data_IF_938264072924
#
_entry.id   IF_938264072924
#
_cell.length_a   1.000
_cell.length_b   1.000
_cell.length_c   1.000
_cell.angle_alpha   90.00
_cell.angle_beta   90.00
_cell.angle_gamma   90.00
#
_symmetry.space_group_name_H-M   'P 1'
#
loop_
_entity.id
_entity.type
_entity.pdbx_description
1 polymer ?
#
# COMPACT_ATOMS: atom_id res chain seq x y z
N UNK A 1 -20.64 4.79 -6.21
CA UNK A 1 -19.97 3.89 -4.95
C UNK A 1 -18.50 3.82 -4.94
N UNK A 2 -18.06 4.34 -4.46
CA UNK A 2 -16.35 4.51 -4.00
C UNK A 2 -16.47 3.15 -2.90
N UNK A 3 -15.58 1.71 -3.72
CA UNK A 3 -14.98 0.73 -3.30
C UNK A 3 -14.29 1.06 -2.35
N UNK A 4 -14.58 0.46 -0.97
CA UNK A 4 -13.88 0.81 -0.15
C UNK A 4 -13.13 -0.59 0.39
N UNK A 5 -11.88 -0.90 -0.46
CA UNK A 5 -11.06 -1.98 -0.30
C UNK A 5 -10.35 -1.99 1.30
N UNK A 6 -10.50 -3.14 1.69
CA UNK A 6 -10.17 -3.38 3.10
C UNK A 6 -8.52 -3.13 2.96
N UNK A 7 -7.99 -2.10 3.91
CA UNK A 7 -6.67 -1.67 3.75
C UNK A 7 -6.41 -1.79 5.51
N UNK A 8 -5.59 -3.09 5.60
CA UNK A 8 -4.98 -3.12 7.07
C UNK A 8 -3.58 -2.55 7.19
N UNK A 9 -3.38 -2.13 8.29
CA UNK A 9 -1.95 -1.38 8.84
C UNK A 9 -1.25 -3.03 9.97
N UNK A 10 0.23 -3.37 9.74
CA UNK A 10 0.54 -4.02 10.67
C UNK A 10 1.41 -3.19 11.70
N UNK A 11 1.09 -3.68 13.26
CA UNK A 11 1.26 -2.94 14.51
C UNK A 11 2.51 -1.84 14.35
N UNK A 12 3.51 -2.57 13.52
CA UNK A 12 5.37 -1.98 12.99
C UNK A 12 4.68 -0.83 11.86
N UNK A 13 4.25 -0.32 11.03
CA UNK A 13 3.73 0.50 10.27
C UNK A 13 2.80 1.17 10.65
N UNK A 14 1.95 0.89 11.44
CA UNK A 14 0.89 1.87 12.14
C UNK A 14 1.56 2.58 13.20
N UNK A 15 2.62 2.30 14.02
CA UNK A 15 3.57 3.03 15.38
C UNK A 15 4.00 3.92 14.33
N UNK A 16 5.18 3.57 13.55
CA UNK A 16 5.90 4.39 12.64
C UNK A 16 5.38 5.11 12.17
N UNK A 17 4.06 5.08 11.00
CA UNK A 17 3.19 6.29 10.49
C UNK A 17 2.70 7.75 11.93
N UNK A 18 2.42 6.92 13.36
CA UNK A 18 1.95 7.60 13.85
C UNK A 18 3.36 8.50 14.22
N UNK A 19 4.59 8.01 14.57
CA UNK A 19 5.62 8.56 15.12
C UNK A 19 6.77 9.54 13.49
N UNK A 20 5.59 9.54 12.35
CA UNK A 20 6.21 10.15 11.47
C UNK A 20 4.55 11.65 11.41
N UNK A 21 4.38 11.58 11.72
CA UNK A 21 3.35 12.43 11.55
C UNK A 21 1.46 11.94 11.23
N UNK A 22 0.87 10.62 11.74
CA UNK A 22 -0.16 9.70 10.87
C UNK A 22 -0.51 9.72 9.62
N UNK A 23 -0.02 9.73 8.89
CA UNK A 23 -0.37 10.07 7.74
C UNK A 23 0.66 8.70 6.76
N UNK A 24 0.10 8.19 5.91
CA UNK A 24 0.39 7.35 4.75
C UNK A 24 -0.01 7.18 3.26
N UNK A 25 1.15 7.44 2.47
CA UNK A 25 0.07 7.90 0.63
C UNK A 25 0.44 6.54 -0.05
N UNK A 26 -0.93 5.59 -0.49
CA UNK A 26 -0.37 4.84 -1.19
C UNK A 26 -0.54 5.53 -2.92
N UNK A 27 0.26 5.18 -3.67
CA UNK A 27 0.30 5.81 -4.70
C UNK A 27 0.51 4.40 -5.77
N UNK A 28 0.28 4.35 -7.33
CA UNK A 28 0.75 2.97 -8.14
C UNK A 28 1.98 3.86 -8.86
N UNK A 29 2.74 2.53 -8.34
CA UNK A 29 4.25 2.21 -9.18
C UNK A 29 3.90 1.33 -10.29
N UNK A 30 5.08 1.99 -11.59
CA UNK A 30 5.10 0.91 -12.74
C UNK A 30 6.23 0.10 -12.44
N UNK A 31 6.58 -1.32 -11.93
CA UNK A 31 7.46 -2.32 -11.89
C UNK A 31 7.49 -3.30 -13.60
N UNK A 32 8.75 -2.98 -13.81
CA UNK A 32 9.27 -3.48 -14.94
C UNK A 32 9.62 -5.04 -14.75
N UNK A 33 8.88 -5.91 -15.29
CA UNK A 33 8.99 -7.72 -15.70
C UNK A 33 10.36 -7.81 -15.86
N UNK A 34 11.14 -8.87 -15.96
CA UNK A 34 12.12 -9.23 -16.60
C UNK A 34 11.95 -9.51 -18.13
N UNK A 35 10.61 -9.68 -18.67
CA UNK A 35 10.38 -10.44 -20.35
C UNK A 35 9.74 -9.49 -20.89
N UNK A 36 9.85 -7.67 -20.29
CA UNK A 36 9.42 -6.50 -21.35
C UNK A 36 7.92 -6.03 -20.77
N UNK A 37 7.11 -6.66 -19.74
CA UNK A 37 6.26 -6.65 -19.35
C UNK A 37 6.24 -5.55 -18.13
N UNK A 38 5.06 -5.01 -17.90
CA UNK A 38 4.90 -4.07 -16.80
C UNK A 38 4.10 -4.46 -15.59
N UNK A 39 3.75 -4.31 -14.60
CA UNK A 39 2.85 -4.49 -13.10
C UNK A 39 2.98 -3.14 -12.97
N UNK A 40 1.47 -2.63 -12.42
CA UNK A 40 1.15 -1.39 -11.60
C UNK A 40 1.19 -2.27 -10.15
N UNK A 41 2.24 -1.64 -9.18
CA UNK A 41 1.93 -2.20 -7.78
C UNK A 41 1.26 -1.10 -7.08
N UNK A 42 0.69 -1.33 -5.99
CA UNK A 42 0.67 -0.12 -4.95
C UNK A 42 2.02 0.12 -4.01
N UNK A 43 2.49 0.96 -3.71
CA UNK A 43 3.72 1.49 -3.24
C UNK A 43 3.34 2.46 -2.42
N UNK A 44 3.32 2.17 -0.71
CA UNK A 44 2.98 3.14 0.08
C UNK A 44 4.28 3.56 0.53
N UNK A 45 4.42 5.21 1.05
CA UNK A 45 5.36 5.94 1.45
C UNK A 45 4.56 7.01 2.45
N UNK A 46 5.60 7.32 3.39
CA UNK A 46 5.33 7.66 4.90
C UNK A 46 4.93 9.26 4.71
N UNK A 47 3.84 9.78 4.99
CA UNK A 47 3.51 11.05 4.83
C UNK A 47 2.06 11.40 3.97
N UNK A 48 1.44 12.57 4.19
CA UNK A 48 0.79 12.71 3.34
C UNK A 48 0.76 13.49 1.98
N UNK A 49 0.14 13.40 0.94
CA UNK A 49 0.44 13.81 -0.70
C UNK A 49 0.66 15.37 -0.23
N UNK A 50 1.48 16.08 -1.37
CA UNK A 50 1.27 17.45 -1.31
C UNK A 50 -0.32 17.81 -1.70
N UNK A 51 -0.82 17.13 -2.35
CA UNK A 51 -2.48 17.89 -2.24
C UNK A 51 -3.41 16.57 -1.74
N UNK A 52 -3.75 16.45 -0.91
CA UNK A 52 -4.88 15.32 0.30
C UNK A 52 -5.87 15.37 -0.30
N UNK A 53 -6.48 16.61 -0.98
CA UNK A 53 -7.86 16.43 -1.60
C UNK A 53 -7.97 15.63 -2.89
N UNK A 54 -6.80 15.31 -3.73
CA UNK A 54 -6.84 14.85 -4.99
C UNK A 54 -7.15 13.29 -4.59
N UNK A 55 -7.09 12.69 -3.58
CA UNK A 55 -6.97 11.76 -3.06
C UNK A 55 -7.92 11.14 -2.19
N UNK A 56 -8.30 9.57 -2.37
CA UNK A 56 -9.48 9.08 -1.24
C UNK A 56 -9.23 8.83 0.09
N UNK A 57 -9.36 9.65 1.09
CA UNK A 57 -8.38 9.36 2.22
C UNK A 57 -9.56 8.39 2.84
N UNK A 58 -8.67 7.69 3.82
CA UNK A 58 -9.18 6.42 4.69
C UNK A 58 -8.43 6.39 6.01
N UNK A 59 -8.99 6.39 6.98
CA UNK A 59 -8.83 6.67 8.69
C UNK A 59 -8.40 4.79 9.12
N UNK A 60 -7.69 4.53 9.50
CA UNK A 60 -7.17 3.21 9.75
C UNK A 60 -6.35 3.18 10.91
N UNK A 61 -6.88 2.43 12.15
CA UNK A 61 -6.29 3.09 13.22
C UNK A 61 -5.83 4.05 14.03
N UNK A 62 -6.08 5.35 13.46
CA UNK A 62 -6.07 6.61 13.61
C UNK A 62 -4.54 6.76 13.09
N UNK A 63 -4.50 6.19 12.00
CA UNK A 63 -3.22 6.88 10.50
C UNK A 63 -4.46 7.75 9.50
N UNK A 64 -4.17 8.51 8.59
CA UNK A 64 -4.91 8.74 7.62
C UNK A 64 -3.90 7.88 6.30
N UNK A 65 -4.91 7.32 5.77
CA UNK A 65 -3.99 6.47 4.32
C UNK A 65 -4.97 7.13 3.28
N UNK A 66 -4.26 7.73 2.64
CA UNK A 66 -4.55 8.61 1.28
C UNK A 66 -4.49 7.59 -0.15
N UNK A 67 -5.02 7.30 -0.68
CA UNK A 67 -4.68 6.42 -1.72
C UNK A 67 -5.22 7.13 -3.28
N UNK A 68 -4.29 7.24 -4.23
CA UNK A 68 -4.32 7.89 -5.24
C UNK A 68 -5.57 7.77 -6.06
N UNK A 69 -6.07 8.31 -6.86
CA UNK A 69 -7.32 7.59 -7.49
C UNK A 69 -7.36 7.11 -8.58
N UNK A 70 -6.03 7.24 -9.41
CA UNK A 70 -5.76 5.98 -10.31
C UNK A 70 -5.12 4.77 -9.52
N UNK A 71 -5.22 4.57 -8.47
CA UNK A 71 -5.09 3.13 -7.83
C UNK A 71 -6.01 2.14 -7.78
N UNK A 72 -6.26 1.02 -8.70
CA UNK A 72 -7.42 0.26 -8.67
C UNK A 72 -6.97 -0.28 -7.77
N UNK A 73 -7.69 -0.51 -6.19
CA UNK A 73 -7.89 -1.61 -5.61
C UNK A 73 -9.20 -2.67 -6.15
N UNK A 74 -8.60 -3.77 -5.53
CA UNK A 74 -9.44 -4.97 -6.32
C UNK A 74 -10.51 -4.79 -4.96
N UNK A 75 -12.25 -4.65 -4.67
CA UNK A 75 -12.88 -4.77 -3.59
C UNK A 75 -12.75 -6.28 -2.93
N UNK A 76 -12.58 -7.52 -3.64
CA UNK A 76 -12.38 -8.33 -2.84
C UNK A 76 -10.79 -8.79 -2.51
N UNK A 77 -9.94 -7.71 -2.83
CA UNK A 77 -8.08 -7.89 -2.38
C UNK A 77 -8.73 -7.18 -1.26
N UNK A 78 -8.24 -7.95 0.16
CA UNK A 78 -7.70 -6.45 1.46
C UNK A 78 -5.75 -6.46 1.24
N UNK A 79 -5.52 -5.16 1.32
CA UNK A 79 -4.22 -5.14 1.35
C UNK A 79 -3.86 -4.52 2.42
N UNK A 80 -2.79 -5.33 3.15
CA UNK A 80 -1.93 -5.09 4.44
C UNK A 80 -0.59 -4.20 3.87
N UNK A 81 -0.45 -2.95 5.04
CA UNK A 81 0.51 -2.53 4.99
C UNK A 81 1.53 -2.79 5.87
N UNK A 82 2.75 -3.03 5.71
CA UNK A 82 3.68 -3.39 6.91
C UNK A 82 4.85 -2.70 6.54
N UNK A 83 5.72 -2.96 7.25
CA UNK A 83 7.01 -1.88 7.45
C UNK A 83 8.48 -2.65 7.66
N UNK A 84 8.85 -2.96 6.70
CA UNK A 84 10.57 -3.17 6.96
C UNK A 84 11.51 -2.81 7.14
N UNK A 85 12.62 -3.52 7.96
CA UNK A 85 13.62 -2.86 8.46
C UNK A 85 15.03 -3.48 8.01
N UNK A 86 15.25 -2.73 7.12
CA UNK A 86 16.78 -3.12 6.93
C UNK A 86 17.80 -1.96 7.41
N UNK A 87 18.96 -3.05 8.48
CA UNK A 87 19.69 -1.73 9.43
C UNK A 87 19.01 -0.69 9.20
N UNK A 88 19.38 0.39 9.07
CA UNK A 88 18.88 1.72 9.51
C UNK A 88 18.07 2.23 8.45
N UNK A 89 17.45 1.18 7.50
CA UNK A 89 16.52 1.45 6.74
C UNK A 89 14.82 1.22 7.32
N UNK A 90 13.98 2.38 7.03
CA UNK A 90 12.60 1.93 7.43
C UNK A 90 11.89 2.22 5.57
N UNK A 91 11.41 1.45 5.69
CA UNK A 91 9.91 1.61 4.14
C UNK A 91 8.78 0.77 4.37
N UNK A 92 7.70 1.11 3.79
CA UNK A 92 6.77 0.40 4.27
C UNK A 92 6.20 -0.48 2.84
N UNK A 93 5.77 -1.14 2.95
CA UNK A 93 5.43 -2.34 1.97
C UNK A 93 4.11 -2.50 2.40
N UNK A 94 3.87 -2.94 0.73
CA UNK A 94 2.66 -3.10 0.71
C UNK A 94 2.25 -4.72 0.40
N UNK A 95 1.29 -5.47 0.74
CA UNK A 95 1.42 -6.99 0.97
C UNK A 95 -0.41 -7.39 0.86
N UNK A 96 -0.72 -8.53 -0.25
CA UNK A 96 -2.05 -8.91 -0.49
C UNK A 96 -2.40 -8.18 -2.13
N UNK A 97 -1.77 -7.90 -2.76
CA UNK A 97 -2.09 -8.14 -4.20
C UNK A 97 -1.16 -9.65 -4.35
N UNK A 98 -1.93 -10.65 -5.35
CA UNK A 98 -1.52 -11.62 -4.94
C UNK A 98 -1.04 -11.77 -6.07
N UNK A 99 0.34 -12.05 -5.73
CA UNK A 99 2.00 -12.33 -7.29
C UNK A 99 1.99 -14.21 -6.99
N UNK A 100 1.06 -14.95 -5.64
CA UNK A 100 1.23 -16.12 -5.89
C UNK A 100 0.01 -17.19 -6.32
N UNK A 101 -0.82 -16.85 -6.85
CA UNK A 101 -1.55 -17.58 -8.03
C UNK A 101 -1.09 -18.34 -9.10
N UNK A 102 0.39 -18.18 -9.69
CA UNK A 102 1.04 -19.01 -10.40
C UNK A 102 2.49 -19.85 -9.34
N UNK A 103 1.82 -20.08 -8.09
CA UNK A 103 2.79 -21.18 -7.15
C UNK A 103 2.15 -22.31 -6.57
N UNK A 104 0.96 -22.39 -6.29
CA UNK A 104 0.14 -22.94 -5.78
C UNK A 104 -0.31 -24.20 -6.61
N UNK A 105 -0.18 -24.63 -7.79
CA UNK A 105 -0.34 -25.59 -8.43
C UNK A 105 0.72 -26.60 -9.21
N UNK A 106 2.07 -26.72 -8.21
CA UNK A 106 2.80 -28.21 -8.32
C UNK A 106 2.38 -28.72 -7.41
N UNK A 107 1.72 -29.30 -7.56
CA UNK A 107 1.99 -30.97 -6.94
C UNK A 107 0.88 -31.97 -7.77
#
# INVERSE_FOLDING_TARGET
MTANAAIRLTPDARQWALEKGGAITLRPSRRAGCCGGGAMVPVAEIGAPDDPTSHHRHMVDGVSVYAAPNLRMDESQAITIDMVRFLRWKRLVVEGVDLDTLRAERN
#
